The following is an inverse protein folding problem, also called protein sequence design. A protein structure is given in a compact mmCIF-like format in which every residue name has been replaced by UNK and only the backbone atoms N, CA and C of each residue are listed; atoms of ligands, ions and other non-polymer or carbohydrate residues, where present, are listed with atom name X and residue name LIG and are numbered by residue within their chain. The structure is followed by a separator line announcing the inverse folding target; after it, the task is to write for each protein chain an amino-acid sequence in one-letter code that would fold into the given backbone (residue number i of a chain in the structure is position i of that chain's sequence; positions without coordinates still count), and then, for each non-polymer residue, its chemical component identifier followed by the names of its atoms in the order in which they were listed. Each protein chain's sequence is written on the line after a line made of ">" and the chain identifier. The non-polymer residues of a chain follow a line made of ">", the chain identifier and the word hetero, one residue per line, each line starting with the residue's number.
data_IF_572534299966
#
_entry.id   IF_572534299966
#
_cell.length_a   1.000
_cell.length_b   1.000
_cell.length_c   1.000
_cell.angle_alpha   90.00
_cell.angle_beta   90.00
_cell.angle_gamma   90.00
#
_symmetry.space_group_name_H-M   'P 1'
#
loop_
_entity.id
_entity.type
_entity.pdbx_description
1 polymer ?
#
# COMPACT_ATOMS: atom_id res chain seq x y z
N UNK A 1 1.41 56.63 -5.25
CA UNK A 1 2.46 56.64 -4.85
C UNK A 1 2.81 56.86 -2.97
N UNK A 2 3.72 55.95 -2.22
CA UNK A 2 3.78 54.67 -1.91
C UNK A 2 4.15 54.76 -0.89
N UNK A 3 3.60 53.39 0.03
CA UNK A 3 4.09 52.93 0.90
C UNK A 3 3.42 51.64 1.45
N UNK A 4 2.68 50.72 0.88
CA UNK A 4 2.27 49.60 0.65
C UNK A 4 2.85 48.27 -0.08
N UNK A 5 4.38 48.60 -0.36
CA UNK A 5 4.76 47.29 -1.03
C UNK A 5 6.08 47.11 -0.41
N UNK A 6 6.30 46.70 1.17
CA UNK A 6 7.55 46.36 1.67
C UNK A 6 7.43 45.31 2.36
N UNK A 7 6.52 44.11 3.10
CA UNK A 7 6.49 42.98 3.69
C UNK A 7 5.98 41.82 2.78
N UNK A 8 6.08 41.80 1.63
CA UNK A 8 5.77 40.22 1.22
C UNK A 8 7.15 39.83 0.73
N UNK A 9 8.70 40.12 0.97
CA UNK A 9 9.47 38.97 1.12
C UNK A 9 8.77 37.62 0.06
N UNK A 10 10.35 37.15 -0.71
CA UNK A 10 9.52 36.09 -1.45
C UNK A 10 9.54 34.72 -0.12
N UNK A 11 7.88 34.38 -0.01
CA UNK A 11 8.04 33.33 0.83
C UNK A 11 8.55 31.99 0.04
N UNK A 12 9.63 31.81 0.39
CA UNK A 12 10.63 30.06 0.03
C UNK A 12 9.73 28.98 0.27
N UNK A 13 9.07 28.38 -0.78
CA UNK A 13 8.39 27.12 -0.27
C UNK A 13 9.10 26.28 0.62
N UNK A 14 7.96 26.04 1.87
CA UNK A 14 8.52 24.96 2.92
C UNK A 14 8.54 23.84 2.31
N UNK A 15 9.69 23.67 1.83
CA UNK A 15 10.28 22.00 1.73
C UNK A 15 9.99 21.42 2.95
N UNK A 16 9.07 20.46 3.16
CA UNK A 16 8.67 19.73 4.09
C UNK A 16 9.89 18.54 3.85
N UNK A 17 10.99 18.99 4.70
CA UNK A 17 12.20 17.93 4.38
C UNK A 17 11.39 16.45 4.54
N UNK A 18 11.54 15.42 2.98
CA UNK A 18 10.76 14.50 3.04
C UNK A 18 11.39 13.59 4.06
N UNK A 19 10.79 12.53 4.34
CA UNK A 19 11.35 11.52 5.81
C UNK A 19 11.74 10.52 5.01
N UNK A 20 13.18 10.33 5.83
CA UNK A 20 14.23 9.47 4.98
C UNK A 20 14.28 8.31 6.33
N UNK A 21 14.43 6.82 5.63
CA UNK A 21 14.63 5.87 6.32
C UNK A 21 15.94 5.32 5.99
N UNK A 22 16.62 5.70 6.85
CA UNK A 22 18.76 4.94 6.32
C UNK A 22 18.86 4.54 7.44
N UNK A 23 18.62 5.18 8.59
CA UNK A 23 18.52 4.32 10.73
C UNK A 23 17.44 3.93 10.95
N UNK A 24 17.33 3.11 12.18
CA UNK A 24 16.75 2.96 13.18
C UNK A 24 16.09 3.97 13.92
N UNK A 25 16.60 4.44 14.08
CA UNK A 25 15.74 6.10 14.96
C UNK A 25 15.02 6.88 14.51
N UNK A 26 15.14 6.43 12.85
CA UNK A 26 14.11 7.11 12.08
C UNK A 26 12.77 6.29 11.98
N UNK A 27 12.71 5.43 11.65
CA UNK A 27 11.94 4.30 11.97
C UNK A 27 10.28 4.94 12.30
N UNK A 28 10.19 5.48 13.47
CA UNK A 28 9.37 6.15 14.17
C UNK A 28 8.17 7.06 13.50
N UNK A 29 8.69 8.41 12.74
CA UNK A 29 8.86 9.48 12.10
C UNK A 29 8.35 8.45 10.51
N UNK A 30 9.06 7.42 10.02
CA UNK A 30 8.82 7.09 8.54
C UNK A 30 7.56 6.63 8.62
N UNK A 31 7.54 5.16 9.48
CA UNK A 31 6.25 4.92 9.85
C UNK A 31 4.69 5.50 9.90
N UNK A 32 4.99 6.70 11.19
CA UNK A 32 3.75 7.48 11.01
C UNK A 32 3.71 8.44 9.64
N UNK A 33 4.59 8.68 8.84
CA UNK A 33 4.11 9.43 7.68
C UNK A 33 3.50 8.26 6.57
N UNK A 34 4.18 6.78 6.31
CA UNK A 34 3.46 5.88 5.95
C UNK A 34 1.81 5.78 6.08
N UNK A 35 1.84 5.87 7.73
CA UNK A 35 0.36 5.62 7.94
C UNK A 35 -0.46 6.42 7.28
N UNK A 36 -0.19 8.22 7.49
CA UNK A 36 -0.84 9.00 7.35
C UNK A 36 -0.95 9.35 5.64
N UNK A 37 -0.20 8.76 5.13
CA UNK A 37 -0.17 8.68 3.57
C UNK A 37 -1.40 7.52 2.77
N UNK A 38 -1.13 6.58 3.63
CA UNK A 38 -1.56 4.53 3.11
C UNK A 38 -3.42 5.52 4.00
N UNK A 39 -3.62 5.44 4.71
CA UNK A 39 -5.04 6.38 5.55
C UNK A 39 -5.45 7.17 4.31
N UNK A 40 -4.91 8.28 3.92
CA UNK A 40 -5.66 8.91 2.73
C UNK A 40 -5.60 8.80 1.49
N UNK A 41 -4.88 7.31 1.05
CA UNK A 41 -5.38 6.42 -0.02
C UNK A 41 -6.43 5.24 0.20
N UNK A 42 -6.70 5.47 1.55
CA UNK A 42 -7.60 3.75 2.27
C UNK A 42 -6.74 2.55 1.74
N UNK A 43 -5.54 2.38 2.08
CA UNK A 43 -5.05 1.22 1.82
C UNK A 43 -3.97 0.75 2.87
N UNK A 44 -4.38 1.52 4.84
CA UNK A 44 -3.73 0.97 5.33
C UNK A 44 -4.20 -0.17 5.78
N UNK A 45 -5.07 -0.85 5.78
CA UNK A 45 -5.35 -2.17 6.22
C UNK A 45 -4.43 -3.30 5.35
N UNK A 46 -4.27 -2.80 3.77
CA UNK A 46 -3.47 -3.98 2.75
C UNK A 46 -2.00 -4.01 3.33
N UNK A 47 -1.52 -2.51 4.30
CA UNK A 47 0.01 -1.92 4.33
C UNK A 47 0.34 -2.59 5.76
N UNK A 48 -0.94 -2.46 6.48
CA UNK A 48 0.20 -2.69 8.35
C UNK A 48 0.65 -3.50 8.75
N UNK A 49 2.10 -3.75 8.80
CA UNK A 49 2.63 -4.36 8.94
C UNK A 49 2.50 -5.52 10.39
N UNK A 50 1.73 -5.09 11.48
CA UNK A 50 1.31 -5.32 12.53
C UNK A 50 0.00 -6.83 12.61
N UNK A 51 -0.68 -6.46 11.38
CA UNK A 51 -1.51 -7.35 10.77
C UNK A 51 -1.27 -8.86 10.12
N UNK A 52 -1.81 -9.87 10.24
CA UNK A 52 -1.53 -11.10 9.04
C UNK A 52 -1.67 -10.82 7.86
N UNK A 53 -0.92 -11.93 7.17
CA UNK A 53 -0.79 -11.79 5.49
C UNK A 53 -2.50 -12.05 5.00
N UNK A 54 -3.62 -11.77 4.14
CA UNK A 54 -4.27 -11.89 3.88
C UNK A 54 -4.11 -12.18 2.05
N UNK A 55 -5.13 -13.03 1.84
CA UNK A 55 -5.44 -12.86 0.12
C UNK A 55 -5.34 -12.07 -0.63
N UNK A 56 -6.28 -10.98 -0.24
CA UNK A 56 -6.97 -9.59 -0.34
C UNK A 56 -5.67 -8.73 -0.66
N UNK A 57 -4.20 -8.81 -0.29
CA UNK A 57 -3.06 -8.21 0.00
C UNK A 57 -2.79 -8.26 -1.51
N UNK A 58 -3.26 -8.94 -2.30
CA UNK A 58 -2.55 -9.31 -3.78
C UNK A 58 -2.94 -8.56 -5.01
N UNK A 59 -4.39 -7.79 -4.32
CA UNK A 59 -5.40 -7.34 -5.73
C UNK A 59 -5.47 -7.87 -6.70
N UNK A 60 -6.08 -8.90 -6.28
CA UNK A 60 -6.22 -9.95 -7.68
C UNK A 60 -7.06 -8.74 -8.69
N UNK A 61 -6.44 -9.33 -9.84
CA UNK A 61 -6.94 -8.47 -11.35
C UNK A 61 -8.32 -9.90 -11.42
N UNK A 62 -9.22 -8.94 -11.69
CA UNK A 62 -10.86 -9.17 -11.73
C UNK A 62 -10.61 -10.43 -13.17
N UNK A 63 -11.23 -11.11 -12.89
CA UNK A 63 -11.34 -12.42 -14.47
C UNK A 63 -12.37 -12.01 -15.81
N UNK A 64 -11.69 -11.75 -16.64
CA UNK A 64 -13.23 -11.43 -17.91
C UNK A 64 -13.72 -12.71 -17.81
N UNK A 65 -15.45 -12.12 -17.89
CA UNK A 65 -16.29 -13.73 -17.89
C UNK A 65 -16.52 -14.59 -19.13
N UNK A 66 -16.69 -15.52 -19.31
CA UNK A 66 -17.05 -15.92 -20.54
C UNK A 66 -18.05 -16.67 -20.28
N UNK A 67 -18.54 -16.92 -21.71
CA UNK A 67 -19.78 -17.72 -21.40
C UNK A 67 -20.32 -18.66 -21.00
N UNK A 68 -19.39 -20.07 -20.77
CA UNK A 68 -19.13 -20.69 -20.13
C UNK A 68 -19.28 -20.98 -18.33
N UNK A 69 -18.63 -19.55 -18.15
CA UNK A 69 -18.79 -18.86 -16.83
C UNK A 69 -20.32 -18.71 -16.46
N UNK A 70 -21.07 -18.10 -17.49
CA UNK A 70 -22.02 -17.45 -17.66
C UNK A 70 -23.13 -19.03 -17.34
N UNK A 71 -23.10 -19.88 -17.82
CA UNK A 71 -23.63 -21.15 -17.84
C UNK A 71 -23.31 -21.79 -16.26
N UNK A 72 -21.81 -21.82 -15.79
CA UNK A 72 -21.76 -22.33 -14.75
C UNK A 72 -22.93 -21.11 -13.71
N UNK A 73 -22.91 -20.08 -13.77
CA UNK A 73 -23.48 -19.51 -12.53
C UNK A 73 -24.93 -19.20 -12.83
N UNK A 74 -25.90 -19.74 -13.97
CA UNK A 74 -26.97 -19.05 -14.56
C UNK A 74 -27.97 -19.59 -13.53
N UNK A 75 -28.29 -20.74 -12.88
CA UNK A 75 -28.57 -20.89 -11.56
C UNK A 75 -28.86 -19.73 -10.41
N UNK A 76 -27.93 -19.25 -10.21
CA UNK A 76 -27.11 -18.74 -9.37
C UNK A 76 -28.62 -16.88 -9.50
N UNK A 77 -27.60 -16.30 -11.28
CA UNK A 77 -28.08 -15.35 -11.17
C UNK A 77 -30.05 -15.54 -11.16
N UNK A 78 -30.51 -16.47 -12.12
CA UNK A 78 -31.85 -16.71 -12.08
C UNK A 78 -32.39 -17.04 -10.63
N UNK A 79 -31.86 -17.66 -9.55
CA UNK A 79 -32.62 -17.19 -8.21
C UNK A 79 -32.63 -16.04 -7.35
N UNK A 80 -31.37 -14.86 -7.93
CA UNK A 80 -31.60 -13.50 -8.01
C UNK A 80 -32.35 -12.40 -8.71
N UNK A 81 -33.07 -12.72 -9.65
CA UNK A 81 -32.93 -11.94 -10.96
C UNK A 81 -34.10 -12.62 -11.67
N UNK A 82 -34.36 -13.51 -11.76
CA UNK A 82 -35.56 -14.31 -12.21
C UNK A 82 -35.56 -16.19 -12.90
N UNK A 83 -36.45 -16.41 -13.24
CA UNK A 83 -36.32 -17.86 -13.86
C UNK A 83 -36.01 -17.53 -15.46
N UNK A 84 -36.82 -16.69 -16.11
CA UNK A 84 -36.40 -16.15 -17.55
C UNK A 84 -35.52 -15.75 -18.17
N UNK A 85 -34.48 -15.09 -17.03
CA UNK A 85 -33.27 -14.37 -17.31
C UNK A 85 -32.65 -15.63 -18.35
N UNK A 86 -32.12 -15.19 -19.57
CA UNK A 86 -31.56 -15.95 -20.20
C UNK A 86 -29.80 -15.77 -20.28
N UNK A 87 -29.05 -16.92 -20.77
CA UNK A 87 -27.78 -17.26 -20.56
C UNK A 87 -26.79 -16.17 -21.19
N UNK A 88 -27.54 -15.60 -22.08
CA UNK A 88 -26.85 -14.18 -23.04
C UNK A 88 -26.99 -12.78 -21.64
N UNK A 89 -28.26 -12.43 -21.26
CA UNK A 89 -28.27 -11.51 -20.07
C UNK A 89 -27.75 -11.65 -19.19
N UNK A 90 -27.41 -13.05 -18.27
CA UNK A 90 -26.06 -13.23 -17.44
C UNK A 90 -24.85 -12.77 -17.42
N UNK A 91 -24.73 -13.35 -19.12
CA UNK A 91 -23.48 -12.79 -19.46
C UNK A 91 -23.24 -11.52 -19.67
N UNK A 92 -24.30 -11.01 -19.93
CA UNK A 92 -24.11 -8.97 -20.06
C UNK A 92 -23.77 -8.62 -18.95
N UNK A 93 -25.00 -8.89 -17.64
CA UNK A 93 -24.41 -8.53 -16.32
C UNK A 93 -23.07 -8.51 -15.84
N UNK A 94 -22.66 -9.98 -15.96
CA UNK A 94 -21.24 -10.80 -15.39
C UNK A 94 -20.00 -9.63 -16.59
N UNK A 95 -20.23 -8.76 -17.59
CA UNK A 95 -19.34 -8.21 -18.32
C UNK A 95 -19.70 -6.81 -17.28
N UNK A 96 -20.73 -6.23 -17.04
CA UNK A 96 -20.98 -5.21 -16.51
C UNK A 96 -20.27 -5.25 -14.94
N UNK A 97 -20.65 -6.03 -14.06
CA UNK A 97 -19.68 -6.57 -12.93
C UNK A 97 -18.63 -6.65 -13.21
N UNK A 98 -18.19 -7.24 -14.35
CA UNK A 98 -16.46 -6.92 -14.80
C UNK A 98 -15.67 -5.67 -14.49
N UNK A 99 -16.22 -5.18 -15.72
CA UNK A 99 -16.40 -3.44 -15.97
C UNK A 99 -15.85 -2.52 -15.00
N UNK A 100 -16.80 -2.48 -13.46
CA UNK A 100 -16.87 -2.13 -12.62
C UNK A 100 -15.53 -2.60 -11.81
N UNK A 101 -15.48 -4.40 -11.29
CA UNK A 101 -14.38 -4.74 -10.74
C UNK A 101 -12.76 -4.23 -11.37
N UNK A 102 -12.99 -3.90 -13.19
CA UNK A 102 -11.43 -4.24 -13.18
C UNK A 102 -11.25 -2.01 -12.91
N UNK A 103 -12.62 -1.66 -13.03
CA UNK A 103 -11.99 -0.34 -12.44
C UNK A 103 -11.74 -0.10 -11.38
N UNK A 104 -12.05 -0.72 -10.20
CA UNK A 104 -11.78 -0.90 -8.84
C UNK A 104 -10.72 -1.86 -8.94
N UNK A 105 -9.99 -2.10 -9.48
CA UNK A 105 -8.46 -3.03 -9.39
C UNK A 105 -8.22 -1.58 -9.89
N UNK A 106 -8.05 -1.33 -11.11
CA UNK A 106 -7.34 -0.20 -11.36
C UNK A 106 -6.62 1.22 -10.18
N UNK A 107 -7.98 1.30 -9.86
CA UNK A 107 -7.75 2.32 -8.78
C UNK A 107 -6.94 2.10 -7.56
N UNK A 108 -7.46 0.85 -7.09
CA UNK A 108 -6.55 0.41 -6.29
C UNK A 108 -4.94 -0.22 -6.52
N UNK A 109 -4.94 -0.41 -7.38
CA UNK A 109 -3.26 -0.37 -8.42
C UNK A 109 -2.60 0.81 -8.32
N UNK A 110 -3.55 1.48 -8.76
CA UNK A 110 -2.83 3.01 -9.28
C UNK A 110 -1.98 3.81 -7.72
N UNK A 111 -3.32 3.62 -6.47
CA UNK A 111 -2.50 4.02 -5.10
C UNK A 111 -1.57 3.02 -4.50
N UNK A 112 -1.55 2.05 -4.77
CA UNK A 112 -0.57 1.37 -4.43
C UNK A 112 0.51 1.48 -5.22
N UNK A 113 0.74 1.33 -6.28
CA UNK A 113 1.87 2.34 -6.99
C UNK A 113 2.28 3.82 -6.61
N UNK A 114 1.46 4.53 -5.87
CA UNK A 114 1.60 5.56 -4.99
C UNK A 114 2.44 5.40 -3.83
N UNK A 115 2.26 4.20 -3.23
CA UNK A 115 2.53 4.06 -2.15
C UNK A 115 4.12 3.62 -1.99
N UNK A 116 4.13 2.78 -3.20
CA UNK A 116 5.14 1.80 -3.32
C UNK A 116 6.74 3.01 -3.89
N UNK A 117 6.09 3.64 -4.40
CA UNK A 117 6.96 5.07 -5.20
C UNK A 117 7.64 6.25 -4.22
N UNK A 118 6.65 6.19 -3.20
CA UNK A 118 6.80 6.91 -1.47
C UNK A 118 7.90 6.11 -0.87
N UNK A 119 7.84 4.88 -0.86
CA UNK A 119 8.28 3.87 -0.18
C UNK A 119 9.68 3.79 -0.67
N UNK A 120 10.00 3.62 -2.40
CA UNK A 120 11.13 3.92 -3.05
C UNK A 120 11.82 4.95 -2.79
N UNK A 121 11.10 6.13 -2.47
CA UNK A 121 11.75 7.80 -2.98
C UNK A 121 12.64 7.74 -1.24
N UNK A 122 11.74 6.91 -0.27
CA UNK A 122 11.98 7.37 1.38
C UNK A 122 12.82 6.57 1.99
N UNK A 123 12.73 5.29 1.67
CA UNK A 123 13.64 3.80 2.47
C UNK A 123 15.14 3.70 1.51
N UNK A 124 16.17 3.95 2.23
CA UNK A 124 17.69 3.53 1.95
C UNK A 124 17.92 2.71 0.34
N UNK A 125 18.09 2.63 -0.47
CA UNK A 125 18.34 2.05 -1.84
C UNK A 125 18.24 0.64 -1.37
N UNK A 126 19.65 0.35 -1.03
CA UNK A 126 20.04 -0.94 -0.71
C UNK A 126 19.87 -1.73 0.36
N UNK A 127 19.01 -1.36 1.10
CA UNK A 127 17.89 -2.06 1.95
C UNK A 127 16.57 -2.50 1.56
N UNK A 128 16.31 -1.61 0.55
CA UNK A 128 14.80 -1.76 -0.30
C UNK A 128 15.62 -2.84 -1.34
N UNK A 129 16.33 -3.25 -2.16
CA UNK A 129 17.08 -4.36 -2.87
C UNK A 129 17.14 -5.33 -1.69
N UNK A 130 17.65 -5.32 -0.82
CA UNK A 130 17.73 -6.39 -0.04
C UNK A 130 16.38 -6.85 0.31
N UNK A 131 15.19 -5.95 0.69
CA UNK A 131 14.07 -6.39 0.83
C UNK A 131 13.47 -7.27 0.01
N UNK A 132 13.45 -6.57 -0.87
CA UNK A 132 12.78 -7.43 -2.44
C UNK A 132 13.59 -8.40 -2.54
N UNK A 133 14.83 -8.85 -2.76
CA UNK A 133 15.75 -9.74 -3.02
C UNK A 133 15.14 -10.92 -1.97
N UNK A 134 14.81 -10.75 -0.43
CA UNK A 134 14.37 -11.43 0.57
C UNK A 134 13.30 -12.04 -0.11
N UNK A 135 12.13 -11.55 -0.44
CA UNK A 135 11.03 -10.92 -0.41
C UNK A 135 10.34 -12.00 -1.78
N UNK A 136 10.99 -11.85 -2.59
CA UNK A 136 11.84 -12.90 -3.97
C UNK A 136 12.00 -14.20 -3.56
N UNK A 137 12.75 -14.62 -2.92
CA UNK A 137 13.23 -15.79 -2.37
C UNK A 137 12.22 -16.71 -1.94
N UNK A 138 11.61 -15.81 -0.72
CA UNK A 138 10.44 -16.74 0.15
C UNK A 138 9.35 -16.68 -0.91
N UNK A 139 9.12 -16.14 -1.22
CA UNK A 139 7.63 -15.84 -2.03
C UNK A 139 7.72 -15.48 -3.31
N UNK A 140 8.19 -16.13 -4.20
CA UNK A 140 8.47 -15.80 -5.82
C UNK A 140 7.38 -15.81 -6.94
N UNK A 141 5.62 -16.01 -6.49
CA UNK A 141 4.35 -15.84 -7.05
C UNK A 141 4.33 -14.22 -6.91
N UNK A 142 4.46 -13.57 -5.41
CA UNK A 142 3.95 -12.51 -4.91
C UNK A 142 4.42 -11.35 -4.12
N UNK A 143 4.84 -10.43 -4.46
CA UNK A 143 5.15 -9.50 -2.80
C UNK A 143 4.40 -8.26 -3.19
N UNK A 144 3.31 -8.22 -1.52
CA UNK A 144 2.54 -7.76 -1.26
C UNK A 144 2.87 -6.21 -0.47
N UNK A 145 2.65 -5.46 -0.61
CA UNK A 145 2.83 -3.71 0.25
C UNK A 145 2.84 -4.39 1.69
N UNK A 146 2.12 -5.02 2.39
CA UNK A 146 2.26 -5.62 3.63
C UNK A 146 3.50 -6.46 4.08
N UNK A 147 4.10 -7.42 3.08
CA UNK A 147 5.49 -8.05 3.24
C UNK A 147 6.44 -6.91 2.88
N UNK A 148 6.50 -5.75 2.23
CA UNK A 148 7.61 -5.49 1.82
C UNK A 148 7.69 -4.40 3.10
N UNK A 149 6.38 -3.86 3.46
CA UNK A 149 6.69 -3.13 4.91
C UNK A 149 6.84 -3.50 6.15
N UNK A 150 6.72 -5.15 6.38
CA UNK A 150 7.02 -6.30 6.84
C UNK A 150 8.31 -6.23 7.30
N UNK A 151 9.00 -6.52 6.09
CA UNK A 151 10.10 -6.45 5.72
C UNK A 151 11.34 -5.51 5.87
N UNK A 152 10.75 -4.05 5.49
CA UNK A 152 11.43 -2.87 5.97
C UNK A 152 11.49 -2.82 7.58
N UNK A 153 10.03 -3.05 8.33
CA UNK A 153 9.97 -3.10 9.83
C UNK A 153 11.05 -3.92 10.32
N UNK A 154 11.28 -5.46 9.85
CA UNK A 154 12.37 -6.23 10.70
C UNK A 154 13.32 -5.91 10.35
N UNK A 155 14.30 -5.14 9.54
CA UNK A 155 15.48 -4.51 9.39
C UNK A 155 15.25 -3.07 10.23
N UNK A 156 14.55 -2.22 10.16
CA UNK A 156 14.83 -0.89 10.59
C UNK A 156 14.08 -0.61 12.38
N UNK A 157 13.33 -1.30 12.37
CA UNK A 157 12.21 -1.17 13.56
C UNK A 157 13.48 -1.60 14.94
N UNK A 158 13.46 -0.41 16.09
CA UNK A 158 14.65 -0.26 16.93
C UNK A 158 13.85 -2.14 17.86
N UNK A 159 15.16 -3.32 18.27
CA UNK A 159 15.16 -4.16 18.00
C UNK A 159 14.85 -4.05 20.40
N UNK A 160 14.06 -4.49 20.81
CA UNK A 160 14.08 -4.53 22.28
C UNK A 160 15.87 -3.85 22.87
N UNK A 161 16.37 -4.72 22.24
CA UNK A 161 17.90 -4.91 23.03
C UNK A 161 18.68 -3.29 22.58
N UNK A 162 18.32 -3.36 21.00
CA UNK A 162 18.48 -1.56 21.09
C UNK A 162 18.54 -0.55 21.59
N UNK A 163 17.34 -0.83 22.08
CA UNK A 163 16.48 -0.06 23.39
C UNK A 163 17.04 0.66 24.49
N UNK A 164 17.42 -0.83 24.64
CA UNK A 164 17.67 -1.08 26.35
C UNK A 164 19.59 -0.43 26.53
N UNK A 165 20.28 -0.89 25.01
CA UNK A 165 21.63 -0.33 25.20
C UNK A 165 21.57 1.27 25.10
N UNK A 166 20.52 1.85 24.35
CA UNK A 166 20.25 3.25 24.36
C UNK A 166 20.04 3.97 25.70
N UNK A 167 19.04 3.38 26.74
CA UNK A 167 18.53 3.64 27.99
C UNK A 167 19.67 3.48 29.04
N UNK A 168 20.53 2.66 28.71
CA UNK A 168 22.08 2.49 29.76
C UNK A 168 22.96 3.22 29.35
N UNK A 169 23.30 3.74 27.82
CA UNK A 169 24.46 4.52 27.87
C UNK A 169 24.20 6.27 28.72
N UNK A 170 22.35 6.61 28.39
CA UNK A 170 22.28 8.06 28.66
C UNK A 170 22.13 7.45 30.58
N UNK A 171 22.19 6.93 31.16
CA UNK A 171 22.18 6.59 32.38
C UNK A 171 23.81 6.37 32.91
N UNK A 172 24.74 5.93 32.32
CA UNK A 172 26.38 6.30 32.35
C UNK A 172 26.74 7.85 32.22
N UNK A 173 26.17 8.47 31.64
CA UNK A 173 27.02 9.93 30.95
C UNK A 173 26.26 10.90 32.11
N UNK A 174 25.73 10.59 33.13
CA UNK A 174 24.95 11.58 34.40
C UNK A 174 26.27 11.31 35.59
#
# INVERSE_FOLDING_TARGET
>A
MDEFEAIMGPSEPITLKQVQLEVPSQWHAWFTMLKIHAEGLKLWQDIDPDQNEQESDAFEIPKHPTPESAVEKAQEYRRIIGEETTIFDIYKIMSQEYMFAAQQHIMTANKAYVIRNWIANTVEPSMLESAYAYLEEQHPKRVTLRRLVKEIKRQYAPSQSSIRKGAQRRRRGR
#
